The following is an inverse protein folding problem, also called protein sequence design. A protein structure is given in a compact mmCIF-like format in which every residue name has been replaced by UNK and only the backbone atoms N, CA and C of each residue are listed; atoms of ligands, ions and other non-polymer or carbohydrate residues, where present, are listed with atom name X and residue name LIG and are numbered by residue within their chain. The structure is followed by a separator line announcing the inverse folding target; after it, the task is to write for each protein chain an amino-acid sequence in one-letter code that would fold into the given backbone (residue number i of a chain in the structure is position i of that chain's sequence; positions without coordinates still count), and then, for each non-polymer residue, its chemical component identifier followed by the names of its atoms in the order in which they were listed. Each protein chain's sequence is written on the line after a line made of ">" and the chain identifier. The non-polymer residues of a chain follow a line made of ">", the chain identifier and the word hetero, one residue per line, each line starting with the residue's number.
data_IF_857288378317
#
_entry.id   IF_857288378317
#
_cell.length_a   1.000
_cell.length_b   1.000
_cell.length_c   1.000
_cell.angle_alpha   90.00
_cell.angle_beta   90.00
_cell.angle_gamma   90.00
#
_symmetry.space_group_name_H-M   'P 1'
#
loop_
_entity.id
_entity.type
_entity.pdbx_description
1 polymer ?
#
# COMPACT_ATOMS: atom_id res chain seq x y z
N UNK A 1 32.82 20.53 13.24
CA UNK A 1 32.11 19.25 12.72
C UNK A 1 30.77 19.16 13.59
N UNK A 2 29.55 19.26 12.93
CA UNK A 2 28.48 19.42 13.65
C UNK A 2 27.72 18.25 13.83
N UNK A 3 27.60 18.55 15.32
CA UNK A 3 27.06 16.79 15.97
C UNK A 3 26.02 16.53 15.16
N UNK A 4 25.78 15.54 14.15
CA UNK A 4 24.57 14.91 13.79
C UNK A 4 23.89 14.26 15.03
N UNK A 5 22.87 14.98 15.28
CA UNK A 5 21.71 14.10 16.06
C UNK A 5 21.59 12.38 16.02
N UNK A 6 21.94 11.09 16.78
CA UNK A 6 21.85 10.23 16.38
C UNK A 6 20.59 9.71 16.74
N UNK A 7 19.89 10.16 17.68
CA UNK A 7 18.26 10.22 17.92
C UNK A 7 17.15 10.28 17.03
N UNK A 8 17.16 11.13 15.68
CA UNK A 8 16.32 11.06 15.17
C UNK A 8 15.90 9.97 14.22
N UNK A 9 17.36 9.31 13.73
CA UNK A 9 17.26 7.76 13.44
C UNK A 9 16.72 6.57 13.87
N UNK A 10 16.64 6.79 15.76
CA UNK A 10 16.44 5.96 16.51
C UNK A 10 14.82 5.73 16.65
N UNK A 11 14.72 7.15 16.67
CA UNK A 11 12.75 7.29 16.36
C UNK A 11 11.98 7.54 14.98
N UNK A 12 12.94 7.29 14.18
CA UNK A 12 12.39 6.86 12.87
C UNK A 12 12.35 5.37 13.24
N UNK A 13 13.16 4.44 13.14
CA UNK A 13 13.32 3.15 12.86
C UNK A 13 12.08 2.56 14.33
N UNK A 14 11.88 3.35 15.36
CA UNK A 14 10.91 2.66 16.26
C UNK A 14 9.70 3.02 15.54
N UNK A 15 8.94 4.39 14.96
CA UNK A 15 7.91 4.14 13.90
C UNK A 15 7.92 3.18 13.55
N UNK A 16 8.96 3.19 12.55
CA UNK A 16 8.92 1.96 11.44
C UNK A 16 8.70 0.63 11.91
N UNK A 17 9.78 0.17 13.27
CA UNK A 17 9.01 -0.53 14.05
C UNK A 17 7.45 -1.00 14.15
N UNK A 18 7.24 0.03 14.41
CA UNK A 18 5.26 -0.32 14.34
C UNK A 18 4.45 -0.78 12.87
N UNK A 19 5.15 -0.74 11.85
CA UNK A 19 4.59 -0.81 10.64
C UNK A 19 5.50 -2.24 10.24
N UNK A 20 6.21 -2.66 10.74
CA UNK A 20 7.41 -3.87 10.16
C UNK A 20 6.32 -5.21 10.40
N UNK A 21 4.89 -4.81 10.79
CA UNK A 21 3.36 -5.82 10.21
C UNK A 21 3.08 -5.66 8.21
N UNK A 22 3.45 -4.77 8.29
CA UNK A 22 3.20 -4.35 6.63
C UNK A 22 4.31 -3.54 6.26
N UNK A 23 4.26 -4.28 5.11
CA UNK A 23 4.91 -3.96 3.79
C UNK A 23 4.95 -2.37 3.27
N UNK A 24 6.16 -2.40 3.09
CA UNK A 24 5.93 -0.69 2.41
C UNK A 24 5.95 -0.52 0.65
N UNK A 25 5.83 0.44 0.36
CA UNK A 25 5.53 0.31 -0.86
C UNK A 25 6.53 0.28 -1.82
N UNK A 26 7.51 1.01 -1.42
CA UNK A 26 8.97 0.81 -1.70
C UNK A 26 9.72 -0.50 -1.73
N UNK A 27 9.04 -1.20 -1.42
CA UNK A 27 9.70 -2.92 -0.24
C UNK A 27 8.87 -3.97 -1.91
N UNK A 28 7.96 -3.63 -1.69
CA UNK A 28 6.98 -3.78 -2.71
C UNK A 28 7.52 -4.07 -4.35
N UNK A 29 7.40 -2.81 -4.39
CA UNK A 29 8.36 -2.39 -6.09
C UNK A 29 9.17 -2.62 -5.84
N UNK A 30 10.58 -2.59 -5.47
CA UNK A 30 11.66 -3.46 -5.49
C UNK A 30 11.57 -4.74 -5.53
N UNK A 31 11.14 -5.47 -4.85
CA UNK A 31 10.77 -6.98 -5.13
C UNK A 31 9.70 -7.02 -6.86
N UNK A 32 8.67 -6.60 -6.98
CA UNK A 32 7.48 -7.13 -7.96
C UNK A 32 8.27 -6.90 -9.20
N UNK A 33 9.10 -5.56 -9.44
CA UNK A 33 9.81 -5.35 -10.56
C UNK A 33 10.97 -6.74 -11.01
N UNK A 34 10.86 -7.20 -10.91
CA UNK A 34 11.78 -8.42 -11.09
C UNK A 34 10.64 -9.37 -11.36
N UNK A 35 9.63 -9.57 -11.03
CA UNK A 35 8.20 -10.28 -11.81
C UNK A 35 7.42 -9.88 -13.20
N UNK A 36 7.53 -8.78 -13.26
CA UNK A 36 7.30 -8.30 -14.28
C UNK A 36 6.26 -8.81 -15.39
N UNK A 37 7.41 -9.92 -16.25
CA UNK A 37 6.68 -10.23 -16.77
C UNK A 37 5.72 -11.57 -16.60
N UNK A 38 6.08 -12.10 -15.61
CA UNK A 38 5.24 -13.09 -15.01
C UNK A 38 3.38 -12.83 -14.35
N UNK A 39 3.17 -11.58 -14.76
CA UNK A 39 1.97 -10.85 -14.31
C UNK A 39 1.11 -10.83 -15.48
N UNK A 40 1.17 -11.33 -16.70
CA UNK A 40 0.85 -10.72 -18.11
C UNK A 40 -0.37 -11.59 -18.34
N UNK A 41 -1.68 -11.16 -18.20
CA UNK A 41 -2.58 -11.73 -18.25
C UNK A 41 -3.11 -13.00 -17.32
N UNK A 42 -2.64 -12.63 -16.01
CA UNK A 42 -2.70 -13.10 -14.85
C UNK A 42 -3.93 -12.34 -14.15
N UNK A 43 -4.62 -13.03 -13.21
CA UNK A 43 -5.41 -12.75 -12.41
C UNK A 43 -4.67 -12.46 -10.93
N UNK A 44 -4.41 -11.68 -10.08
CA UNK A 44 -3.94 -11.43 -8.91
C UNK A 44 -5.14 -10.87 -8.00
N UNK A 45 -4.96 -12.02 -6.90
CA UNK A 45 -5.22 -11.76 -5.68
C UNK A 45 -4.76 -11.00 -4.37
N UNK A 46 -5.53 -9.92 -3.97
CA UNK A 46 -4.45 -9.48 -2.87
C UNK A 46 -5.82 -9.77 -1.33
N UNK A 47 -5.26 -10.47 -0.50
CA UNK A 47 -5.93 -10.27 0.72
C UNK A 47 -5.50 -9.07 1.61
N UNK A 48 -6.26 -8.20 1.32
CA UNK A 48 -6.36 -6.77 2.27
C UNK A 48 -7.08 -5.98 3.69
N UNK A 49 -6.74 -6.06 4.81
CA UNK A 49 -7.38 -5.71 5.58
C UNK A 49 -8.17 -4.35 5.36
N UNK A 50 -7.83 -3.60 4.81
CA UNK A 50 -8.32 -2.13 4.32
C UNK A 50 -7.45 -1.85 3.16
N UNK A 51 -8.44 -2.36 2.08
CA UNK A 51 -8.65 -1.81 0.52
C UNK A 51 -7.64 -0.54 0.49
N UNK A 52 -8.49 0.81 1.28
CA UNK A 52 -7.40 2.06 1.25
C UNK A 52 -6.38 1.98 1.69
N UNK A 53 -6.13 1.48 2.78
CA UNK A 53 -4.61 1.55 3.45
C UNK A 53 -3.92 0.79 2.40
N UNK A 54 -3.95 -0.38 2.57
CA UNK A 54 -3.02 -1.39 1.40
C UNK A 54 -2.20 -1.45 0.43
N UNK A 55 -1.21 -0.83 0.82
CA UNK A 55 0.34 -0.67 -0.05
C UNK A 55 0.17 -1.99 -1.79
N UNK A 56 -0.06 -3.09 -1.46
CA UNK A 56 -0.31 -3.75 -1.93
C UNK A 56 -1.38 -4.22 -3.74
N UNK A 57 -2.14 -3.41 -2.75
CA UNK A 57 -3.75 -3.23 -3.55
C UNK A 57 -3.13 -1.81 -4.30
N UNK A 58 -2.89 -0.44 -3.71
CA UNK A 58 -1.95 0.49 -4.32
C UNK A 58 -0.65 0.32 -5.47
N UNK A 59 -0.43 -0.82 -5.26
CA UNK A 59 0.88 -0.79 -6.08
C UNK A 59 -0.17 -1.51 -7.56
N UNK A 60 -0.52 -2.96 -6.89
CA UNK A 60 -0.83 -3.14 -8.32
C UNK A 60 -2.22 -2.70 -9.13
N UNK A 61 -2.78 -1.54 -8.18
CA UNK A 61 -4.18 -0.54 -9.06
C UNK A 61 -3.34 -0.02 -10.20
N UNK A 62 -2.18 1.08 -9.31
CA UNK A 62 -1.57 1.60 -9.99
C UNK A 62 -1.05 1.71 -11.03
N UNK A 63 -0.31 0.43 -10.88
CA UNK A 63 0.78 -0.44 -12.41
C UNK A 63 -0.22 -1.94 -13.21
N UNK A 64 -1.49 -1.66 -12.96
CA UNK A 64 -2.43 -3.12 -13.34
C UNK A 64 -2.33 -2.72 -15.01
N UNK A 65 -2.10 -2.21 -15.68
CA UNK A 65 -1.83 -1.61 -17.48
C UNK A 65 -0.43 -1.81 -17.69
N UNK A 66 0.45 -1.16 -16.65
CA UNK A 66 1.94 -2.12 -16.80
C UNK A 66 2.34 -3.20 -16.92
N UNK A 67 2.04 -4.04 -15.76
CA UNK A 67 1.92 -5.19 -15.25
C UNK A 67 0.65 -6.47 -16.39
N UNK A 68 -0.03 -5.56 -17.14
CA UNK A 68 -0.76 -6.39 -17.99
C UNK A 68 -1.43 -7.53 -17.71
N UNK A 69 -2.27 -7.23 -15.96
CA UNK A 69 -2.86 -7.96 -15.55
C UNK A 69 -4.08 -8.21 -16.40
N UNK A 70 -4.83 -9.10 -16.07
CA UNK A 70 -6.57 -9.84 -16.93
C UNK A 70 -7.10 -9.38 -15.54
N UNK A 71 -6.92 -9.56 -14.58
CA UNK A 71 -7.86 -8.69 -13.26
C UNK A 71 -6.83 -8.80 -12.06
N UNK A 72 -7.43 -7.96 -11.11
CA UNK A 72 -7.01 -8.06 -9.61
C UNK A 72 -8.39 -8.03 -8.73
N UNK A 73 -8.31 -9.11 -7.79
CA UNK A 73 -9.38 -9.39 -7.11
C UNK A 73 -8.53 -8.86 -5.34
N UNK A 74 -9.79 -8.35 -4.67
CA UNK A 74 -9.48 -7.86 -3.42
C UNK A 74 -10.36 -8.08 -2.50
N UNK A 75 -10.31 -8.86 -1.20
CA UNK A 75 -11.11 -9.24 -0.07
C UNK A 75 -10.21 -8.27 0.84
N UNK A 76 -11.35 -7.73 1.43
CA UNK A 76 -11.11 -6.97 3.16
C UNK A 76 -12.43 -7.38 3.74
N UNK A 77 -12.36 -7.73 5.19
CA UNK A 77 -12.68 -7.63 6.18
C UNK A 77 -14.10 -5.94 6.04
N UNK A 78 -14.96 -6.31 5.82
CA UNK A 78 -15.74 -5.30 5.68
C UNK A 78 -17.24 -5.52 6.79
N UNK A 79 -16.69 -4.39 7.86
CA UNK A 79 -17.85 -4.79 8.96
C UNK A 79 -19.04 -4.15 8.54
N UNK A 80 -19.80 -4.43 8.83
CA UNK A 80 -21.26 -4.20 8.48
C UNK A 80 -21.64 -2.56 8.78
N UNK A 81 -20.90 -2.05 9.74
CA UNK A 81 -20.69 -0.39 10.04
C UNK A 81 -20.31 0.04 9.11
N UNK A 82 -20.60 0.74 8.01
CA UNK A 82 -20.43 1.64 6.64
C UNK A 82 -19.26 2.50 7.40
N UNK A 83 -19.33 3.22 8.81
CA UNK A 83 -18.42 4.50 9.60
C UNK A 83 -17.10 3.97 9.82
N UNK A 84 -16.82 2.78 9.93
CA UNK A 84 -15.14 2.41 10.44
C UNK A 84 -14.60 2.37 8.46
N UNK A 85 -14.30 3.39 7.96
CA UNK A 85 -13.03 3.48 7.11
C UNK A 85 -11.89 4.20 8.31
N UNK A 86 -11.32 3.87 8.05
CA UNK A 86 -9.60 4.70 8.82
C UNK A 86 -9.56 6.02 8.03
N UNK A 87 -9.75 6.88 8.97
CA UNK A 87 -10.14 8.53 8.65
C UNK A 87 -8.44 9.16 7.97
N UNK A 88 -8.20 8.16 6.65
CA UNK A 88 -6.85 8.22 6.09
C UNK A 88 -7.40 9.06 4.99
N UNK A 89 -7.79 10.07 4.99
CA UNK A 89 -7.96 11.17 3.63
C UNK A 89 -8.97 10.54 2.25
N UNK A 90 -9.78 10.39 2.60
CA UNK A 90 -10.64 10.40 1.44
C UNK A 90 -10.50 11.44 0.46
N UNK A 91 -10.26 10.97 -0.62
CA UNK A 91 -10.20 12.10 -1.76
C UNK A 91 -11.73 12.87 -2.00
N UNK A 92 -12.57 13.18 -1.70
CA UNK A 92 -13.63 13.83 -1.84
C UNK A 92 -13.79 15.26 -0.97
N UNK A 93 -12.40 15.96 -0.21
CA UNK A 93 -12.37 16.92 -0.27
C UNK A 93 -12.50 18.53 -1.45
N UNK A 94 -12.10 17.52 -2.85
CA UNK A 94 -12.07 18.60 -3.97
C UNK A 94 -13.12 17.91 -5.17
N UNK A 95 -14.35 18.80 -4.58
CA UNK A 95 -15.42 18.99 -5.76
C UNK A 95 -16.11 19.75 -5.06
N UNK A 96 -16.08 20.64 -3.87
CA UNK A 96 -17.49 21.83 -4.29
C UNK A 96 -16.57 23.00 -4.62
N UNK A 97 -17.70 23.26 -5.47
CA UNK A 97 -17.91 24.60 -6.31
C UNK A 97 -17.81 25.71 -5.11
#
# INVERSE_FOLDING_TARGET
>A
MAKKSANANLHKAKIEKKDEFYTQLKDIANELKHYKNHFKNKVVYCNCDDPLASNFFKYFFLNFKYLGLKELITTCYKSQNFREFSAEDSPKKILRD
#
